data_IF_773923271496
#
_entry.id   IF_773923271496
#
_cell.length_a   1.000
_cell.length_b   1.000
_cell.length_c   1.000
_cell.angle_alpha   90.00
_cell.angle_beta   90.00
_cell.angle_gamma   90.00
#
_symmetry.space_group_name_H-M   'P 1'
#
loop_
_entity.id
_entity.type
_entity.pdbx_description
1 polymer ?
#
# COMPACT_ATOMS: atom_id res chain seq x y z
N UNK A 1 -7.71 26.61 13.19
CA UNK A 1 -6.44 25.72 12.93
C UNK A 1 -6.50 24.46 12.77
N UNK A 2 -6.28 24.18 11.70
CA UNK A 2 -6.46 22.46 11.12
C UNK A 2 -5.48 21.50 11.71
N UNK A 3 -5.48 20.90 12.56
CA UNK A 3 -4.70 19.49 13.09
C UNK A 3 -4.17 18.86 11.50
N UNK A 4 -2.83 19.41 11.66
CA UNK A 4 -1.85 18.74 10.30
C UNK A 4 -1.81 17.26 11.41
N UNK A 5 -3.00 16.21 10.65
CA UNK A 5 -2.21 15.02 10.71
C UNK A 5 -1.15 14.25 10.38
N UNK A 6 -0.18 13.57 10.95
CA UNK A 6 1.04 13.70 11.52
C UNK A 6 1.01 12.53 10.08
N UNK A 7 2.42 12.36 9.38
CA UNK A 7 2.50 11.08 8.60
C UNK A 7 2.26 9.51 9.02
N UNK A 8 3.25 9.56 10.03
CA UNK A 8 2.96 8.22 10.83
C UNK A 8 1.46 7.99 11.03
N UNK A 9 0.52 8.83 11.11
CA UNK A 9 -0.98 8.66 12.10
C UNK A 9 -1.40 7.90 10.84
N UNK A 10 -0.96 9.20 9.32
CA UNK A 10 -1.70 8.58 8.20
C UNK A 10 -1.25 7.07 7.54
N UNK A 11 0.02 6.88 7.77
CA UNK A 11 0.72 5.75 7.27
C UNK A 11 -0.33 5.00 8.27
N UNK A 12 -0.16 4.61 9.38
CA UNK A 12 -1.48 3.66 10.17
C UNK A 12 -2.67 3.52 9.74
N UNK A 13 -3.56 4.73 9.23
CA UNK A 13 -4.51 5.22 8.64
C UNK A 13 -4.81 4.25 7.44
N UNK A 14 -3.83 4.44 6.78
CA UNK A 14 -3.86 3.56 5.46
C UNK A 14 -3.39 2.30 5.28
N UNK A 15 -2.53 1.68 6.16
CA UNK A 15 -2.66 0.40 6.51
C UNK A 15 -3.61 -0.56 7.07
N UNK A 16 -4.42 0.19 7.64
CA UNK A 16 -5.83 -0.27 8.05
C UNK A 16 -6.80 -0.32 6.87
N UNK A 17 -6.44 0.33 5.79
CA UNK A 17 -7.41 0.47 4.41
C UNK A 17 -7.02 -0.78 3.86
N UNK A 18 -5.67 -1.00 3.96
CA UNK A 18 -5.17 -2.22 2.90
C UNK A 18 -4.86 -3.14 3.76
N UNK A 19 -5.42 -3.43 5.05
CA UNK A 19 -5.48 -4.91 6.08
C UNK A 19 -6.20 -5.92 5.50
N UNK A 20 -5.88 -6.60 5.37
CA UNK A 20 -6.62 -8.40 5.07
C UNK A 20 -7.43 -7.63 5.18
N UNK A 21 -8.87 -8.88 4.30
CA UNK A 21 -10.65 -8.68 4.04
C UNK A 21 -10.65 -7.31 3.91
N UNK A 22 -10.35 -6.26 3.40
CA UNK A 22 -10.75 -5.07 3.21
C UNK A 22 -10.82 -4.84 1.41
N UNK A 23 -12.26 -4.56 0.68
CA UNK A 23 -12.24 -4.29 -0.30
C UNK A 23 -10.93 -3.44 -1.53
N UNK A 24 -9.89 -2.74 -0.63
CA UNK A 24 -9.08 -2.45 -1.17
C UNK A 24 -7.93 -3.37 -1.46
N UNK A 25 -7.79 -4.13 -0.26
CA UNK A 25 -6.83 -5.25 -0.53
C UNK A 25 -7.03 -6.26 -1.55
N UNK A 26 -8.66 -6.74 -1.67
CA UNK A 26 -9.04 -7.80 -2.51
C UNK A 26 -8.50 -6.75 -3.69
N UNK A 27 -8.60 -5.97 -4.16
CA UNK A 27 -8.61 -5.01 -5.63
C UNK A 27 -6.73 -5.18 -5.62
N UNK A 28 -5.92 -5.07 -4.48
CA UNK A 28 -4.72 -4.95 -4.80
C UNK A 28 -4.07 -5.95 -4.81
N UNK A 29 -4.68 -6.93 -4.36
CA UNK A 29 -4.20 -8.66 -4.18
C UNK A 29 -5.03 -9.09 -6.19
N UNK A 30 -6.32 -8.98 -6.78
CA UNK A 30 -6.43 -9.09 -7.79
C UNK A 30 -5.50 -8.35 -9.19
N UNK A 31 -5.02 -7.36 -8.41
CA UNK A 31 -3.79 -6.61 -9.46
C UNK A 31 -2.48 -7.59 -9.78
N UNK A 32 -2.59 -7.97 -8.14
CA UNK A 32 -0.97 -8.26 -8.21
C UNK A 32 -1.07 -9.87 -8.73
N UNK A 33 -1.94 -10.82 -8.64
CA UNK A 33 -2.45 -12.21 -9.39
C UNK A 33 -2.20 -11.85 -10.90
N UNK A 34 -2.87 -10.60 -11.17
CA UNK A 34 -2.60 -10.29 -12.90
C UNK A 34 -1.76 -9.99 -13.43
N UNK A 35 -0.31 -10.30 -12.64
CA UNK A 35 0.91 -9.74 -13.13
C UNK A 35 1.08 -8.06 -13.76
N UNK A 36 0.14 -7.26 -13.54
CA UNK A 36 -0.03 -6.36 -14.03
C UNK A 36 0.49 -5.15 -12.92
N UNK A 37 1.51 -3.90 -12.73
CA UNK A 37 1.81 -2.82 -12.02
C UNK A 37 0.54 -2.13 -11.58
N UNK A 38 0.69 -1.52 -10.49
CA UNK A 38 -0.17 -0.47 -10.84
C UNK A 38 0.28 0.77 -9.78
N UNK A 39 -0.09 2.04 -9.40
CA UNK A 39 -0.13 2.92 -8.88
C UNK A 39 -1.17 3.88 -8.89
N UNK A 40 -1.43 4.01 -7.48
CA UNK A 40 -2.80 4.57 -6.79
C UNK A 40 -2.50 5.43 -5.70
N UNK A 41 -3.23 6.14 -5.61
CA UNK A 41 -2.88 7.91 -4.41
C UNK A 41 -4.34 7.04 -3.67
N UNK A 42 -4.26 7.38 -2.69
CA UNK A 42 -5.75 7.38 -1.69
C UNK A 42 -5.88 9.20 -0.88
N UNK A 43 -5.99 10.11 -1.53
CA UNK A 43 -6.67 11.40 -1.50
C UNK A 43 -6.73 12.06 -2.72
N UNK A 44 -7.64 12.95 -2.52
CA UNK A 44 -7.49 13.68 -3.43
C UNK A 44 -7.78 15.61 -2.85
N UNK A 45 -6.34 16.09 -3.40
CA UNK A 45 -6.33 17.55 -2.47
C UNK A 45 -5.96 18.28 -3.89
N UNK A 46 -5.90 19.62 -3.38
CA UNK A 46 -5.53 20.54 -4.37
C UNK A 46 -4.03 20.35 -5.10
N UNK A 47 -3.04 19.52 -3.70
CA UNK A 47 -1.70 19.76 -4.23
C UNK A 47 -1.61 18.52 -4.92
N UNK A 48 -1.96 17.30 -5.50
CA UNK A 48 -2.00 16.51 -5.86
C UNK A 48 -2.60 16.88 -7.45
N UNK A 49 -3.57 17.25 -7.30
CA UNK A 49 -4.30 17.88 -8.94
C UNK A 49 -3.35 18.83 -9.73
N UNK A 50 -2.65 19.97 -8.65
CA UNK A 50 -1.54 20.07 -9.68
C UNK A 50 -0.38 19.54 -10.01
N UNK A 51 -0.21 18.09 -9.55
CA UNK A 51 0.77 17.53 -10.01
C UNK A 51 0.20 16.62 -11.57
N UNK A 52 -1.37 16.24 -11.21
CA UNK A 52 -2.08 15.12 -12.26
C UNK A 52 -2.05 15.77 -13.38
N UNK A 53 -1.67 15.39 -14.70
CA UNK A 53 -1.99 15.27 -16.37
C UNK A 53 -2.55 14.69 -16.69
N UNK A 54 -3.15 14.90 -17.71
CA UNK A 54 -4.33 13.43 -18.17
C UNK A 54 -5.38 13.13 -18.00
N UNK A 55 -5.90 11.82 -19.03
CA UNK A 55 -6.65 10.46 -17.43
C UNK A 55 -8.09 11.15 -17.88
N UNK A 56 -8.64 10.53 -17.11
CA UNK A 56 -10.42 10.78 -16.65
C UNK A 56 -10.79 10.60 -15.77
N UNK A 57 -11.54 12.07 -15.28
CA UNK A 57 -12.49 12.19 -14.43
C UNK A 57 -13.45 11.38 -14.12
N UNK A 58 -13.43 10.78 -12.65
CA UNK A 58 -14.46 10.01 -12.67
C UNK A 58 -15.17 10.58 -11.28
N UNK A 59 -16.26 9.76 -10.80
CA UNK A 59 -16.90 9.92 -9.68
C UNK A 59 -17.71 8.82 -9.41
N UNK A 60 -16.86 7.21 -9.29
CA UNK A 60 -17.60 5.72 -8.53
C UNK A 60 -17.34 5.17 -7.62
N UNK A 61 -18.17 4.57 -7.18
CA UNK A 61 -17.86 4.15 -5.84
C UNK A 61 -16.75 3.02 -5.94
N UNK A 62 -16.38 2.89 -4.96
CA UNK A 62 -15.10 1.97 -4.96
C UNK A 62 -15.25 0.47 -5.12
N UNK A 63 -14.91 -0.26 -6.01
CA UNK A 63 -14.93 -1.45 -5.71
C UNK A 63 -13.61 -2.57 -6.22
N UNK A 64 -13.45 -3.76 -5.80
CA UNK A 64 -11.82 -3.90 -6.47
C UNK A 64 -11.81 -4.62 -7.47
N UNK A 65 -13.20 -4.95 -8.12
CA UNK A 65 -13.48 -5.47 -9.60
C UNK A 65 -13.00 -3.70 -10.46
N UNK A 66 -13.71 -2.48 -9.96
CA UNK A 66 -13.45 -1.48 -10.48
C UNK A 66 -11.96 -1.28 -10.71
N UNK A 67 -11.24 -1.20 -9.59
CA UNK A 67 -10.39 -0.90 -9.49
C UNK A 67 -9.07 -1.68 -9.74
N UNK A 68 -9.25 -2.63 -10.40
CA UNK A 68 -8.79 -3.94 -11.32
C UNK A 68 -8.92 -3.29 -12.55
N UNK A 69 -9.89 -3.26 -12.78
CA UNK A 69 -10.08 -3.00 -14.11
C UNK A 69 -9.44 -1.39 -14.64
N UNK A 70 -9.30 -0.51 -13.59
CA UNK A 70 -9.28 0.72 -14.21
C UNK A 70 -7.18 0.54 -14.37
N UNK A 71 -6.85 0.18 -13.64
CA UNK A 71 -5.46 -0.34 -13.16
C UNK A 71 -4.46 -1.13 -14.86
N UNK A 72 -5.62 -1.66 -15.60
CA UNK A 72 -5.26 -2.54 -16.62
C UNK A 72 -4.54 -0.99 -17.93
N UNK A 73 -5.36 0.22 -17.83
CA UNK A 73 -4.82 1.27 -18.21
C UNK A 73 -3.01 1.88 -17.38
N UNK A 74 -2.38 2.67 -18.59
CA UNK A 74 -1.19 2.91 -17.56
C UNK A 74 -1.31 4.56 -16.85
N UNK A 75 -0.58 4.69 -15.62
CA UNK A 75 -0.93 6.20 -15.18
C UNK A 75 -1.22 5.54 -13.99
N UNK A 76 -1.79 6.24 -13.01
CA UNK A 76 -2.59 6.45 -11.85
C UNK A 76 -3.88 5.99 -11.61
N UNK A 77 -4.34 5.43 -10.70
CA UNK A 77 -5.45 5.79 -10.13
C UNK A 77 -5.53 6.69 -8.88
N UNK A 78 -6.97 7.37 -8.80
CA UNK A 78 -6.77 8.27 -7.94
C UNK A 78 -8.18 7.90 -7.02
N UNK A 79 -8.01 7.63 -5.83
CA UNK A 79 -9.08 6.92 -4.62
C UNK A 79 -9.32 8.36 -3.63
N UNK A 80 -10.54 8.37 -3.24
CA UNK A 80 -11.33 9.42 -2.31
C UNK A 80 -11.48 8.60 -0.67
N UNK A 81 -10.39 8.21 -0.34
CA UNK A 81 -10.74 7.33 1.38
C UNK A 81 -11.64 8.13 1.98
N UNK A 82 -12.76 8.94 2.03
CA UNK A 82 -13.56 9.50 3.14
C UNK A 82 -14.54 9.40 2.92
N UNK A 83 -14.86 8.78 1.82
CA UNK A 83 -16.49 8.22 1.21
C UNK A 83 -15.89 7.24 -0.25
N UNK A 84 -15.03 6.76 -0.21
CA UNK A 84 -14.38 5.35 -1.45
C UNK A 84 -14.91 5.94 -2.52
N UNK A 85 -15.03 6.91 -2.91
CA UNK A 85 -14.99 7.05 -4.62
C UNK A 85 -13.35 6.79 -5.35
N UNK A 86 -13.70 6.69 -6.70
CA UNK A 86 -12.72 6.85 -7.58
C UNK A 86 -12.86 7.75 -8.24
N UNK A 87 -12.23 8.65 -7.92
CA UNK A 87 -11.75 10.32 -8.70
C UNK A 87 -11.32 10.67 -10.00
N UNK A 88 -10.50 9.73 -10.42
CA UNK A 88 -9.51 9.66 -11.32
C UNK A 88 -8.59 8.28 -12.25
N UNK A 89 -8.62 8.25 -13.09
CA UNK A 89 -7.78 6.93 -13.79
C UNK A 89 -6.97 7.11 -15.02
N UNK A 90 -6.14 6.71 -15.41
CA UNK A 90 -5.22 6.97 -16.06
C UNK A 90 -4.24 8.37 -16.27
N UNK A 91 -4.60 8.68 -14.83
CA UNK A 91 -3.71 9.79 -14.76
C UNK A 91 -1.98 9.94 -15.23
N UNK A 92 -1.17 11.03 -15.54
CA UNK A 92 0.17 10.84 -15.63
C UNK A 92 0.33 11.81 -14.09
N UNK A 93 1.37 11.15 -13.23
CA UNK A 93 2.14 11.95 -12.13
C UNK A 93 3.07 12.57 -12.51
N UNK A 94 3.32 13.82 -12.35
CA UNK A 94 4.62 15.27 -12.37
C UNK A 94 4.85 15.59 -10.81
N UNK A 95 5.56 14.44 -9.98
CA UNK A 95 6.37 14.88 -8.89
C UNK A 95 7.39 15.86 -9.13
N UNK A 96 7.83 16.60 -8.08
CA UNK A 96 9.17 17.46 -8.30
C UNK A 96 10.39 16.22 -8.49
N UNK A 97 10.95 16.12 -9.62
CA UNK A 97 11.90 15.43 -9.41
C UNK A 97 13.71 15.69 -9.01
N UNK A 98 13.72 16.81 -8.27
CA UNK A 98 14.40 17.36 -7.03
C UNK A 98 14.24 16.53 -6.12
N UNK A 99 13.53 15.96 -5.36
CA UNK A 99 12.87 14.86 -4.52
C UNK A 99 13.62 13.75 -4.59
N UNK A 100 14.89 13.49 -3.70
CA UNK A 100 15.68 12.17 -3.84
C UNK A 100 15.04 10.87 -4.02
N UNK A 101 15.12 9.73 -4.28
CA UNK A 101 14.53 8.38 -4.24
C UNK A 101 15.70 7.47 -4.41
N UNK A 102 15.28 6.51 -3.41
CA UNK A 102 16.05 5.33 -3.62
C UNK A 102 15.34 3.99 -4.16
N UNK A 103 14.47 4.54 -5.22
CA UNK A 103 14.01 3.34 -5.40
C UNK A 103 14.28 3.57 -6.95
N UNK A 104 14.42 1.99 -7.82
CA UNK A 104 15.12 2.18 -8.48
C UNK A 104 13.83 1.75 -10.25
N UNK A 105 12.53 1.13 -9.82
CA UNK A 105 11.68 2.04 -11.13
C UNK A 105 10.95 2.78 -11.30
N UNK A 106 10.40 3.36 -12.44
CA UNK A 106 9.90 4.83 -12.55
C UNK A 106 8.32 4.75 -11.90
N UNK A 107 7.67 3.66 -11.65
CA UNK A 107 6.32 3.87 -11.26
C UNK A 107 6.88 3.90 -9.78
N UNK A 108 7.52 2.98 -9.00
CA UNK A 108 7.97 3.18 -7.19
C UNK A 108 8.57 4.48 -7.08
N UNK A 109 9.45 5.04 -8.22
CA UNK A 109 9.96 6.57 -7.93
C UNK A 109 9.20 7.74 -7.96
N UNK A 110 7.83 7.51 -8.82
CA UNK A 110 6.94 8.58 -8.75
C UNK A 110 6.19 8.58 -7.63
N UNK A 111 6.17 7.19 -6.86
CA UNK A 111 4.96 6.76 -5.95
C UNK A 111 5.37 7.21 -4.81
N UNK A 112 6.95 7.37 -4.88
CA UNK A 112 7.67 7.48 -3.65
C UNK A 112 7.88 9.57 -4.12
N UNK A 113 8.42 9.82 -4.88
CA UNK A 113 8.03 11.18 -4.38
C UNK A 113 6.85 11.74 -4.42
N UNK A 114 5.52 11.63 -5.37
CA UNK A 114 4.21 12.05 -4.91
C UNK A 114 3.79 12.31 -3.48
N UNK A 115 4.14 10.76 -3.60
CA UNK A 115 4.29 10.81 -1.69
C UNK A 115 4.60 12.03 -0.47
N UNK A 116 5.74 12.05 -0.73
CA UNK A 116 6.99 13.33 -0.41
C UNK A 116 6.27 14.41 -0.18
N UNK A 117 6.17 15.06 -1.57
CA UNK A 117 5.64 15.97 -1.81
C UNK A 117 4.09 16.17 -1.28
N UNK A 118 2.84 15.33 -1.30
CA UNK A 118 1.42 15.34 -1.37
C UNK A 118 1.31 15.30 0.11
N UNK A 119 2.30 14.49 0.87
CA UNK A 119 1.89 13.82 2.12
C UNK A 119 0.48 12.78 2.00
N UNK A 120 0.07 12.27 0.74
CA UNK A 120 -0.85 11.68 0.88
C UNK A 120 -0.17 10.19 0.60
N UNK A 121 -0.89 9.07 0.99
CA UNK A 121 -0.61 7.81 1.03
C UNK A 121 -0.38 7.24 -0.72
N UNK A 122 0.41 6.79 -0.87
CA UNK A 122 0.36 6.21 -2.34
C UNK A 122 1.13 4.53 -2.20
N UNK A 123 -0.09 3.99 -2.92
CA UNK A 123 0.77 2.71 -3.38
C UNK A 123 1.23 2.11 -5.15
N UNK A 124 1.90 1.35 -4.73
CA UNK A 124 2.72 0.81 -6.39
C UNK A 124 2.69 -0.55 -5.45
N UNK A 125 2.35 -1.08 -6.78
CA UNK A 125 2.09 -2.82 -7.20
C UNK A 125 3.05 -3.00 -8.29
N UNK A 126 4.10 -3.96 -7.68
CA UNK A 126 5.11 -4.26 -8.92
C UNK A 126 4.30 -5.48 -9.41
N UNK A 127 5.07 -5.59 -11.17
CA UNK A 127 4.07 -6.46 -11.84
C UNK A 127 5.43 -7.68 -11.73
N UNK A 128 6.40 -7.63 -11.78
CA UNK A 128 7.62 -8.34 -11.80
C UNK A 128 7.60 -9.07 -10.47
N UNK A 129 7.80 -8.01 -9.25
CA UNK A 129 8.12 -8.57 -7.65
C UNK A 129 6.70 -9.34 -7.43
N UNK A 130 5.50 -8.59 -7.76
CA UNK A 130 4.38 -8.72 -7.20
C UNK A 130 4.57 -8.51 -5.89
N UNK A 131 4.78 -6.76 -5.03
CA UNK A 131 5.07 -6.65 -4.37
C UNK A 131 3.96 -5.31 -4.16
N UNK A 132 3.24 -5.05 -2.90
CA UNK A 132 2.61 -3.92 -2.60
C UNK A 132 3.32 -3.10 -1.63
N UNK A 133 3.72 -1.96 -2.26
CA UNK A 133 4.58 -0.58 -1.54
C UNK A 133 3.62 0.37 -0.87
N UNK A 134 3.47 0.94 0.25
CA UNK A 134 2.70 1.48 0.48
C UNK A 134 4.08 2.92 0.98
N UNK A 135 3.55 4.36 0.49
CA UNK A 135 4.41 5.31 0.82
C UNK A 135 3.32 6.63 1.22
N UNK A 136 4.17 7.11 2.75
CA UNK A 136 3.31 8.27 3.36
C UNK A 136 4.90 9.04 3.43
N UNK A 137 4.50 10.51 3.11
CA UNK A 137 5.59 11.21 3.54
C UNK A 137 7.38 10.77 2.78
N UNK A 138 8.31 11.04 4.47
CA UNK A 138 9.48 9.57 3.96
C UNK A 138 9.17 8.30 4.38
N UNK A 139 8.11 7.95 4.88
CA UNK A 139 7.88 6.38 5.04
C UNK A 139 7.55 5.64 4.11
N UNK A 140 8.05 4.39 3.87
CA UNK A 140 7.91 3.09 2.86
C UNK A 140 8.07 2.12 3.49
N UNK A 141 6.58 1.27 3.47
CA UNK A 141 6.24 -0.12 3.94
C UNK A 141 6.00 -1.14 2.71
N UNK A 142 7.05 -1.94 2.64
CA UNK A 142 6.03 -3.34 2.01
C UNK A 142 4.97 -4.01 2.74
N UNK A 143 4.07 -4.19 2.19
CA UNK A 143 2.95 -4.76 2.70
C UNK A 143 3.00 -6.62 2.83
N UNK A 144 3.64 -7.07 3.44
CA UNK A 144 3.53 -8.37 3.56
C UNK A 144 2.04 -9.33 3.03
N UNK A 145 2.61 -10.53 2.78
CA UNK A 145 0.94 -11.21 2.45
C UNK A 145 0.59 -11.93 3.59
N UNK A 146 -0.95 -12.32 3.54
CA UNK A 146 -1.27 -12.82 4.76
C UNK A 146 -0.74 -14.11 5.28
N UNK A 147 -0.45 -14.81 3.93
CA UNK A 147 0.33 -16.44 3.78
C UNK A 147 1.41 -16.77 4.44
N UNK A 148 2.40 -15.49 4.39
CA UNK A 148 3.77 -14.97 5.24
C UNK A 148 3.61 -14.19 6.33
N UNK A 149 2.69 -13.78 6.98
CA UNK A 149 2.42 -14.13 8.03
C UNK A 149 1.82 -14.72 8.63
N UNK A 150 1.19 -15.67 8.57
CA UNK A 150 0.60 -16.76 9.27
C UNK A 150 1.94 -17.81 9.18
N UNK A 151 2.83 -17.98 8.43
CA UNK A 151 3.80 -19.12 8.13
C UNK A 151 4.61 -18.65 9.81
N UNK A 152 4.91 -17.16 9.31
CA UNK A 152 5.76 -16.61 10.59
C UNK A 152 5.12 -16.82 11.81
N UNK A 153 3.88 -17.00 12.08
CA UNK A 153 3.28 -16.69 13.30
C UNK A 153 3.35 -18.29 14.04
N UNK A 154 2.80 -19.54 12.79
CA UNK A 154 3.30 -20.58 12.93
C UNK A 154 4.26 -21.13 13.58
N UNK A 155 5.40 -20.87 12.98
CA UNK A 155 6.93 -21.24 13.16
C UNK A 155 7.18 -20.06 14.86
N UNK A 156 6.81 -19.31 15.18
CA UNK A 156 7.04 -18.32 16.23
C UNK A 156 6.39 -19.62 17.51
N UNK A 157 4.87 -19.77 17.26
CA UNK A 157 3.87 -20.68 17.94
C UNK A 157 4.67 -22.22 18.04
N UNK A 158 5.44 -23.42 17.09
CA UNK A 158 6.37 -23.92 17.34
C UNK A 158 7.57 -23.94 18.38
N UNK A 159 8.20 -22.69 18.03
CA UNK A 159 9.23 -22.77 18.90
C UNK A 159 9.21 -22.25 20.10
N UNK A 160 8.35 -21.70 20.75
CA UNK A 160 7.58 -21.81 21.97
C UNK A 160 6.96 -23.02 22.67
N UNK A 161 6.49 -24.21 21.72
CA UNK A 161 6.13 -25.16 22.41
C UNK A 161 7.18 -26.03 23.07
N UNK A 162 8.14 -26.16 21.85
CA UNK A 162 9.72 -27.12 21.59
C UNK A 162 10.20 -26.34 22.97
N UNK A 163 10.15 -24.80 23.48
CA UNK A 163 10.61 -24.65 24.45
C UNK A 163 10.24 -24.93 26.14
N UNK A 164 9.05 -25.14 26.00
CA UNK A 164 8.27 -25.48 26.71
C UNK A 164 8.67 -27.15 27.35
N UNK A 165 8.44 -27.41 26.27
CA UNK A 165 8.84 -29.20 26.42
C UNK A 165 10.10 -29.55 26.95
N UNK A 166 11.27 -28.52 26.30
CA UNK A 166 12.30 -28.70 27.34
C UNK A 166 12.46 -28.22 28.49
N UNK A 167 11.67 -27.37 28.78
CA UNK A 167 12.16 -26.94 30.48
C UNK A 167 11.34 -28.06 31.22
N UNK A 168 9.71 -28.61 30.59
CA UNK A 168 9.28 -29.82 31.23
C UNK A 168 10.31 -30.62 31.78
N UNK A 169 10.79 -31.43 31.06
CA UNK A 169 12.31 -32.60 31.02
C UNK A 169 13.17 -31.91 32.12
N UNK A 170 13.89 -30.80 31.64
CA UNK A 170 15.32 -30.57 33.10
C UNK A 170 14.14 -29.96 34.26
N UNK A 171 13.20 -29.79 34.22
CA UNK A 171 12.44 -29.77 35.64
C UNK A 171 12.15 -31.27 36.28
N UNK A 172 11.87 -32.53 35.62
CA UNK A 172 11.30 -33.60 35.50
C UNK A 172 12.98 -33.99 35.92
N UNK A 173 14.04 -33.83 35.48
CA UNK A 173 15.29 -34.22 35.42
C UNK A 173 16.04 -33.59 37.03
N UNK A 174 15.24 -32.43 37.67
CA UNK A 174 15.91 -31.89 39.08
C UNK A 174 15.02 -32.48 39.96
N UNK A 175 14.28 -33.62 39.83
CA UNK A 175 13.33 -34.34 40.85
C UNK A 175 13.85 -35.48 40.89
#
# INVERSE_FOLDING_TARGET
AGFMTSDAALLRSALQDIAPGTALREGLERIQRSHTGALIVLGFSPELQELCSGGFDLDVEFTASRLRELCKMDGAVIIDPTNWRIRKANVQLFPDQSIPTDESGMRHRTAQRTAYQTHLPVLSVSASMRLISIYVGKYHHIVEEPEALLSRANLAVDTLDRYSQRLDEVLQTLT
#
